data_IF_333425094340
#
_entry.id   IF_333425094340
#
_cell.length_a   1.000
_cell.length_b   1.000
_cell.length_c   1.000
_cell.angle_alpha   90.00
_cell.angle_beta   90.00
_cell.angle_gamma   90.00
#
_symmetry.space_group_name_H-M   'P 1'
#
loop_
_entity.id
_entity.type
_entity.pdbx_description
1 polymer ?
#
# COMPACT_ATOMS: atom_id res chain seq x y z
N UNK A 1 6.72 11.47 13.07
CA UNK A 1 6.70 10.34 12.99
C UNK A 1 8.46 9.89 13.09
N UNK A 2 9.16 10.42 13.42
CA UNK A 2 10.40 9.79 13.10
C UNK A 2 10.69 8.58 14.85
N UNK A 3 9.49 9.13 15.74
CA UNK A 3 9.69 8.16 16.81
C UNK A 3 8.07 7.34 17.10
N UNK A 4 8.08 5.99 16.14
CA UNK A 4 5.96 5.65 15.82
C UNK A 4 5.97 4.85 17.22
N UNK A 5 7.13 4.34 17.97
CA UNK A 5 7.12 3.50 19.71
C UNK A 5 6.59 4.76 20.35
N UNK A 6 7.12 5.74 20.77
CA UNK A 6 6.68 6.89 21.67
C UNK A 6 5.39 7.19 21.90
N UNK A 7 5.14 7.51 20.19
CA UNK A 7 3.53 8.07 19.87
C UNK A 7 2.34 7.43 20.47
N UNK A 8 2.42 5.96 20.38
CA UNK A 8 1.82 4.64 20.70
C UNK A 8 1.97 4.41 22.00
N UNK A 9 2.86 4.30 22.77
CA UNK A 9 3.04 4.57 23.95
C UNK A 9 2.06 5.98 24.94
N UNK A 10 2.50 6.92 24.25
CA UNK A 10 2.13 8.22 24.82
C UNK A 10 0.44 8.07 24.55
N UNK A 11 -0.47 7.30 23.38
CA UNK A 11 -1.72 7.45 23.31
C UNK A 11 -2.39 6.32 24.37
N UNK A 12 -1.67 5.09 24.57
CA UNK A 12 -2.33 4.45 25.85
C UNK A 12 -2.06 5.22 27.24
N UNK A 13 -1.44 5.77 27.56
CA UNK A 13 -1.29 6.82 28.85
C UNK A 13 -1.89 7.89 29.24
N UNK A 14 -3.05 7.83 28.28
CA UNK A 14 -4.36 8.85 28.56
C UNK A 14 -3.61 10.55 28.45
N UNK A 15 -2.60 10.54 28.17
CA UNK A 15 -2.04 12.05 28.14
C UNK A 15 -2.96 12.16 26.50
N UNK A 16 -3.69 13.52 26.61
CA UNK A 16 -4.76 14.33 26.13
C UNK A 16 -3.61 15.09 24.98
N UNK A 17 -2.81 14.81 24.25
CA UNK A 17 -2.06 15.47 23.25
C UNK A 17 -3.29 14.74 22.18
N UNK A 18 -3.77 16.23 21.22
CA UNK A 18 -4.41 16.18 20.31
C UNK A 18 -3.80 15.75 19.10
N UNK A 19 -3.95 14.43 18.91
CA UNK A 19 -3.02 13.61 18.25
C UNK A 19 -3.84 13.37 17.02
N UNK A 20 -3.44 14.46 15.88
CA UNK A 20 -4.37 13.95 14.72
C UNK A 20 -4.47 12.51 14.36
N UNK A 21 -5.94 11.80 14.47
CA UNK A 21 -5.93 10.35 14.44
C UNK A 21 -4.72 9.90 13.13
N UNK A 22 -4.02 8.77 13.41
CA UNK A 22 -2.80 8.35 12.59
C UNK A 22 -3.77 7.97 11.11
N UNK A 23 -4.72 7.65 11.05
CA UNK A 23 -5.64 7.44 10.30
C UNK A 23 -6.06 8.85 9.08
N UNK A 24 -5.51 9.92 10.04
CA UNK A 24 -6.22 11.06 8.83
C UNK A 24 -4.99 11.19 7.68
N UNK A 25 -3.95 10.91 8.23
CA UNK A 25 -2.55 10.94 7.52
C UNK A 25 -2.47 10.22 6.68
N UNK A 26 -2.77 8.35 7.31
CA UNK A 26 -3.13 7.65 6.04
C UNK A 26 -3.62 8.01 4.98
N UNK A 27 -4.66 8.08 5.42
CA UNK A 27 -5.53 8.48 3.99
C UNK A 27 -5.08 9.87 3.18
N UNK A 28 -4.62 10.62 3.86
CA UNK A 28 -4.13 12.09 2.93
C UNK A 28 -3.07 11.11 2.26
N UNK A 29 -1.75 10.51 2.54
CA UNK A 29 -0.85 10.04 1.86
C UNK A 29 -1.17 9.01 1.10
N UNK A 30 -2.53 8.14 1.38
CA UNK A 30 -2.52 6.99 0.12
C UNK A 30 -3.28 7.63 -0.85
N UNK A 31 -4.08 9.13 -0.85
CA UNK A 31 -4.75 9.77 -1.71
C UNK A 31 -3.72 10.36 -2.80
N UNK A 32 -2.88 11.10 -2.13
CA UNK A 32 -1.31 11.63 -3.21
C UNK A 32 -0.48 10.44 -3.74
N UNK A 33 -0.75 9.45 -3.16
CA UNK A 33 0.25 8.04 -3.45
C UNK A 33 -0.47 7.27 -4.63
N UNK A 34 -1.98 7.23 -4.85
CA UNK A 34 -2.77 6.74 -6.19
C UNK A 34 -3.12 7.78 -7.22
N UNK A 35 -2.82 9.03 -6.53
CA UNK A 35 -2.89 10.06 -7.45
C UNK A 35 -1.84 10.54 -8.14
N UNK A 36 -0.77 9.92 -7.63
CA UNK A 36 0.76 10.32 -8.44
C UNK A 36 0.99 8.96 -8.99
N UNK A 37 0.49 8.11 -8.22
CA UNK A 37 0.57 6.55 -9.27
C UNK A 37 -0.13 6.38 -10.56
N UNK A 38 -1.35 7.55 -10.09
CA UNK A 38 -2.59 7.37 -11.36
C UNK A 38 -1.41 8.50 -12.45
N UNK A 39 -1.29 9.60 -12.40
CA UNK A 39 -0.29 10.36 -13.01
C UNK A 39 0.77 9.56 -13.59
N UNK A 40 1.82 8.90 -12.90
CA UNK A 40 2.64 8.36 -13.21
C UNK A 40 2.69 7.15 -14.79
N UNK A 41 1.13 6.43 -14.57
CA UNK A 41 0.68 5.65 -15.10
C UNK A 41 0.19 6.23 -16.64
N UNK A 42 -0.20 7.73 -16.48
CA UNK A 42 -0.91 8.19 -17.08
C UNK A 42 0.15 8.91 -18.44
N UNK A 43 1.42 9.15 -17.74
CA UNK A 43 2.78 8.41 -18.89
C UNK A 43 2.69 7.55 -20.10
N UNK A 44 1.95 6.73 -19.52
CA UNK A 44 2.14 5.34 -20.44
C UNK A 44 0.63 5.14 -21.18
N UNK A 45 -0.19 5.68 -20.51
CA UNK A 45 -1.21 6.23 -21.15
C UNK A 45 -1.71 7.37 -21.94
N UNK A 46 -0.83 8.28 -22.03
CA UNK A 46 -1.21 9.65 -22.95
C UNK A 46 -0.96 9.21 -24.63
N UNK A 47 -0.28 8.29 -24.71
CA UNK A 47 -0.10 7.49 -26.07
C UNK A 47 -1.46 6.58 -27.09
N UNK A 48 -2.31 6.86 -25.83
CA UNK A 48 -3.69 5.98 -25.99
C UNK A 48 -4.82 7.09 -25.99
N UNK A 49 -5.20 7.87 -24.71
CA UNK A 49 -6.54 8.81 -24.53
C UNK A 49 -6.39 9.65 -25.47
N UNK A 50 -5.22 10.62 -26.64
CA UNK A 50 -5.34 11.46 -27.39
C UNK A 50 -6.56 11.12 -28.67
N UNK A 51 -6.66 9.74 -29.34
CA UNK A 51 -7.64 9.65 -29.73
C UNK A 51 -9.14 9.32 -29.79
N UNK A 52 -9.36 9.26 -28.55
CA UNK A 52 -10.72 8.85 -28.08
C UNK A 52 -12.02 10.35 -27.85
N UNK A 53 -11.12 11.57 -27.53
CA UNK A 53 -11.88 12.22 -27.34
C UNK A 53 -12.89 13.22 -28.66
N UNK A 54 -12.05 12.91 -29.27
CA UNK A 54 -12.56 13.65 -30.75
C UNK A 54 -13.53 12.23 -31.95
N UNK A 55 -13.74 11.24 -31.05
CA UNK A 55 -14.67 10.67 -31.96
C UNK A 55 -15.99 9.95 -31.13
N UNK A 56 -15.91 10.36 -30.03
CA UNK A 56 -17.13 10.43 -28.80
C UNK A 56 -18.28 11.17 -29.40
N UNK A 57 -18.93 11.49 -30.25
CA UNK A 57 -20.36 11.93 -30.54
C UNK A 57 -20.36 11.17 -32.17
N UNK A 58 -19.55 10.22 -32.72
CA UNK A 58 -20.00 10.03 -34.05
C UNK A 58 -19.71 8.20 -34.23
N UNK A 59 -18.76 7.51 -33.16
CA UNK A 59 -18.09 6.38 -33.56
C UNK A 59 -19.22 4.93 -32.22
N UNK A 60 -19.44 5.76 -31.25
CA UNK A 60 -19.82 4.89 -30.47
C UNK A 60 -20.94 3.60 -30.53
N UNK A 61 -21.34 3.16 -31.70
CA UNK A 61 -21.98 2.24 -31.80
C UNK A 61 -21.33 1.30 -32.81
N UNK A 62 -19.52 1.45 -33.86
CA UNK A 62 -19.55 0.76 -34.67
C UNK A 62 -18.30 -0.33 -34.09
N UNK A 63 -17.16 0.14 -33.41
CA UNK A 63 -15.92 -0.64 -32.83
C UNK A 63 -15.96 -1.33 -31.66
N UNK A 64 -16.83 -1.20 -31.21
CA UNK A 64 -16.99 -2.31 -29.74
C UNK A 64 -17.36 -3.55 -30.13
N UNK A 65 -17.66 -3.69 -31.23
CA UNK A 65 -17.90 -5.31 -31.15
C UNK A 65 -16.92 -6.02 -31.80
N UNK A 66 -16.19 -5.86 -32.48
CA UNK A 66 -14.32 -6.65 -33.01
C UNK A 66 -13.47 -6.33 -32.02
N UNK A 67 -13.40 -6.22 -30.61
CA UNK A 67 -12.25 -6.53 -30.03
C UNK A 67 -12.49 -8.33 -29.44
N UNK A 68 -11.43 -8.96 -30.07
CA UNK A 68 -11.47 -10.42 -29.73
C UNK A 68 -11.97 -10.37 -27.94
N UNK A 69 -13.15 -11.54 -28.04
CA UNK A 69 -13.58 -11.28 -26.48
C UNK A 69 -12.32 -11.83 -25.30
N UNK A 70 -11.38 -12.57 -25.53
CA UNK A 70 -10.30 -12.48 -24.99
C UNK A 70 -9.23 -11.26 -24.61
N UNK A 71 -9.66 -10.41 -25.52
CA UNK A 71 -8.66 -9.04 -24.81
C UNK A 71 -9.61 -7.89 -23.99
N UNK A 72 -11.24 -8.15 -24.26
CA UNK A 72 -12.36 -7.38 -24.00
C UNK A 72 -12.60 -8.05 -22.02
N UNK A 73 -12.53 -9.18 -22.05
CA UNK A 73 -12.61 -9.78 -20.71
C UNK A 73 -10.88 -9.63 -19.87
N UNK A 74 -9.54 -9.58 -20.54
CA UNK A 74 -8.44 -9.27 -20.18
C UNK A 74 -8.47 -7.94 -19.51
N UNK A 75 -8.83 -6.64 -20.53
CA UNK A 75 -8.78 -5.49 -19.74
C UNK A 75 -10.07 -5.16 -18.61
N UNK A 76 -11.20 -6.06 -18.33
CA UNK A 76 -12.69 -5.94 -17.29
C UNK A 76 -11.50 -6.41 -16.41
N UNK A 77 -11.13 -7.82 -16.54
CA UNK A 77 -10.57 -8.51 -15.06
C UNK A 77 -9.06 -7.49 -14.65
N UNK A 78 -8.40 -6.82 -15.65
CA UNK A 78 -7.43 -5.43 -14.96
C UNK A 78 -7.92 -4.64 -14.25
N UNK A 79 -9.50 -4.19 -14.70
CA UNK A 79 -9.67 -3.22 -13.98
C UNK A 79 -10.58 -3.28 -12.97
N UNK A 80 -11.52 -4.71 -12.76
CA UNK A 80 -11.91 -5.18 -11.44
C UNK A 80 -10.53 -5.51 -10.59
N UNK A 81 -9.44 -6.19 -10.92
CA UNK A 81 -8.16 -6.30 -9.78
C UNK A 81 -7.94 -5.35 -9.40
N UNK A 82 -7.63 -3.85 -10.10
CA UNK A 82 -7.20 -2.88 -9.32
C UNK A 82 -7.94 -1.74 -8.31
N UNK A 83 -9.25 -2.33 -8.61
CA UNK A 83 -10.50 -1.72 -7.65
C UNK A 83 -10.54 -3.06 -6.32
N UNK A 84 -10.27 -4.04 -6.77
CA UNK A 84 -10.36 -5.02 -5.37
C UNK A 84 -8.80 -4.78 -4.86
N UNK A 85 -7.60 -4.44 -4.99
CA UNK A 85 -6.23 -3.83 -4.85
C UNK A 85 -6.62 -2.54 -3.94
N UNK A 86 -6.97 -2.16 -4.27
CA UNK A 86 -7.20 -0.62 -3.40
C UNK A 86 -7.77 -0.66 -2.25
N UNK A 87 -9.09 -1.33 -2.25
CA UNK A 87 -9.92 -1.99 -1.15
C UNK A 87 -8.95 -2.71 -0.36
N UNK A 88 -7.86 -4.05 -1.11
CA UNK A 88 -7.66 -4.42 -0.10
C UNK A 88 -6.04 -4.08 0.88
N UNK A 89 -5.63 -2.52 0.56
CA UNK A 89 -4.82 -2.10 1.17
C UNK A 89 -5.32 -1.24 2.28
N UNK A 90 -6.40 -1.28 2.74
CA UNK A 90 -6.98 -0.53 3.78
C UNK A 90 -7.18 -1.49 4.73
N UNK A 91 -7.55 -3.00 4.69
CA UNK A 91 -7.82 -4.04 5.42
C UNK A 91 -6.72 -4.74 5.38
N UNK A 92 -5.99 -4.89 4.76
CA UNK A 92 -4.73 -5.14 5.51
C UNK A 92 -3.66 -4.84 6.31
N UNK A 93 -4.16 -3.50 6.73
CA UNK A 93 -3.60 -2.70 8.16
C UNK A 93 -3.70 -3.63 9.10
N UNK A 94 -5.64 -3.67 9.47
CA UNK A 94 -5.89 -4.60 10.78
C UNK A 94 -5.00 -5.65 10.67
N UNK A 95 -5.14 -6.63 9.40
CA UNK A 95 -4.39 -8.25 9.49
C UNK A 95 -2.78 -7.58 9.90
N UNK A 96 -2.46 -6.87 9.50
CA UNK A 96 -1.12 -6.98 9.50
C UNK A 96 -0.67 -6.53 11.64
N UNK A 97 -1.49 -5.65 11.75
CA UNK A 97 -1.78 -5.50 12.82
C UNK A 97 -2.19 -7.01 13.88
N UNK A 98 -2.40 -7.75 13.53
CA UNK A 98 -3.36 -8.69 14.25
C UNK A 98 -2.24 -9.70 14.54
N UNK A 99 -1.41 -9.70 12.68
CA UNK A 99 -0.13 -10.55 13.52
C UNK A 99 0.87 -10.02 13.75
N UNK A 100 1.41 -8.85 14.17
CA UNK A 100 2.32 -8.30 15.36
C UNK A 100 1.28 -8.40 16.45
N UNK A 101 0.13 -8.40 16.53
CA UNK A 101 -0.65 -8.61 18.06
C UNK A 101 0.01 -10.03 18.80
N UNK A 102 -0.23 -10.96 17.43
CA UNK A 102 0.10 -12.52 17.41
C UNK A 102 1.41 -12.71 18.55
N UNK A 103 2.24 -12.18 17.61
CA UNK A 103 3.83 -12.22 17.92
C UNK A 103 4.50 -11.52 18.83
N UNK A 104 3.71 -10.41 19.05
CA UNK A 104 4.20 -9.56 20.64
C UNK A 104 3.24 -9.45 21.64
N UNK A 105 2.40 -10.41 21.64
CA UNK A 105 1.28 -10.27 22.81
C UNK A 105 1.60 -10.41 23.87
N UNK A 106 2.97 -11.10 24.32
CA UNK A 106 3.51 -10.51 25.94
C UNK A 106 4.31 -9.26 25.79
N UNK A 107 4.13 -8.45 24.84
CA UNK A 107 5.04 -7.09 24.75
C UNK A 107 4.24 -5.92 25.12
N UNK A 108 3.50 -6.18 24.64
CA UNK A 108 2.31 -4.97 24.56
C UNK A 108 0.97 -5.70 24.36
N UNK A 109 0.15 -5.67 25.25
CA UNK A 109 -1.62 -5.75 25.38
C UNK A 109 -2.23 -5.56 24.55
N UNK A 110 -2.22 -4.01 24.25
CA UNK A 110 -3.19 -3.34 23.31
C UNK A 110 -2.89 -3.52 22.08
N UNK A 111 -4.19 -3.99 21.35
CA UNK A 111 -4.61 -4.06 20.12
C UNK A 111 -4.28 -2.79 19.86
N UNK A 112 -4.89 -2.14 19.64
CA UNK A 112 -4.65 -0.54 19.07
C UNK A 112 -3.17 -0.33 19.09
N UNK A 113 -2.20 0.08 19.96
CA UNK A 113 -0.60 -0.35 19.79
C UNK A 113 -0.27 -0.42 18.43
N UNK A 114 -0.73 -1.92 18.24
CA UNK A 114 0.12 -2.64 16.85
C UNK A 114 -0.99 -2.21 16.13
N UNK A 115 -2.24 -1.48 15.64
CA UNK A 115 -2.91 -1.23 15.03
C UNK A 115 -2.40 0.15 14.57
N UNK A 116 -2.24 1.12 15.50
CA UNK A 116 -1.62 2.37 15.08
C UNK A 116 0.23 2.55 14.56
N UNK A 117 0.99 1.19 15.12
CA UNK A 117 2.25 0.92 14.37
C UNK A 117 2.43 0.58 13.23
N UNK A 118 0.88 -0.72 12.97
CA UNK A 118 0.78 -0.80 11.46
C UNK A 118 0.65 0.73 10.66
N UNK A 119 -0.38 1.26 10.78
CA UNK A 119 -0.98 2.62 10.21
C UNK A 119 0.79 2.95 9.93
N UNK A 120 1.28 3.60 10.92
CA UNK A 120 2.49 4.58 11.15
C UNK A 120 3.13 3.84 9.92
N UNK A 121 3.71 2.37 9.91
CA UNK A 121 4.49 1.93 9.32
C UNK A 121 4.19 2.08 7.05
N UNK A 122 2.94 1.98 7.03
CA UNK A 122 2.19 1.94 5.69
C UNK A 122 2.17 3.49 5.60
N UNK A 123 1.85 4.14 6.22
CA UNK A 123 1.68 5.47 6.05
C UNK A 123 3.52 6.25 5.43
N UNK A 124 4.75 5.51 5.88
CA UNK A 124 5.77 6.04 6.04
C UNK A 124 6.40 5.06 4.36
N UNK A 125 5.72 4.00 4.30
CA UNK A 125 6.53 3.11 3.14
C UNK A 125 5.65 4.27 1.80
N UNK A 126 4.59 4.45 1.92
CA UNK A 126 3.78 5.22 1.02
C UNK A 126 4.10 7.06 0.93
N UNK A 127 4.76 7.26 1.72
CA UNK A 127 5.80 8.52 1.60
C UNK A 127 6.65 8.34 0.98
N UNK A 128 7.24 7.22 1.01
CA UNK A 128 9.12 6.91 0.11
C UNK A 128 8.13 6.83 -0.74
N UNK A 129 7.39 5.57 -0.99
CA UNK A 129 7.24 5.32 -2.55
C UNK A 129 6.42 6.52 -3.57
N UNK A 130 5.23 7.39 -3.20
CA UNK A 130 5.04 8.49 -3.61
C UNK A 130 6.67 9.87 -3.94
N UNK A 131 7.12 9.82 -3.27
CA UNK A 131 8.83 10.56 -3.21
C UNK A 131 9.77 9.78 -3.85
N UNK A 132 9.30 8.77 -4.61
CA UNK A 132 10.06 8.16 -5.84
C UNK A 132 9.34 8.39 -7.12
N UNK A 133 8.14 8.00 -6.52
CA UNK A 133 7.03 8.14 -8.24
C UNK A 133 7.64 10.18 -8.70
N UNK A 134 7.30 10.35 -7.36
CA UNK A 134 7.70 12.19 -8.12
C UNK A 134 8.77 12.55 -8.50
N UNK A 135 10.02 12.20 -8.26
CA UNK A 135 11.54 11.95 -8.30
C UNK A 135 11.43 11.53 -10.05
N UNK A 136 10.76 10.11 -10.04
CA UNK A 136 10.74 9.82 -11.80
C UNK A 136 9.73 10.95 -12.82
N UNK A 137 9.18 11.66 -12.22
CA UNK A 137 7.89 12.28 -12.84
C UNK A 137 8.86 13.65 -13.12
N UNK A 138 9.56 14.04 -12.08
CA UNK A 138 10.49 15.40 -12.28
C UNK A 138 11.92 15.00 -13.40
N UNK A 139 12.40 13.71 -12.84
CA UNK A 139 13.92 13.72 -14.00
C UNK A 139 12.81 12.32 -14.48
N UNK A 140 12.74 12.67 -15.59
CA UNK A 140 12.06 11.21 -16.18
C UNK A 140 13.89 10.33 -17.10
N UNK A 141 14.77 11.48 -17.45
CA UNK A 141 16.10 10.90 -18.07
C UNK A 141 17.35 11.06 -17.37
N UNK A 142 17.02 10.40 -16.15
CA UNK A 142 18.10 10.08 -14.95
C UNK A 142 19.17 8.74 -15.86
N UNK A 143 20.55 9.19 -15.69
CA UNK A 143 20.99 7.99 -16.11
C UNK A 143 21.24 6.99 -14.65
N UNK A 144 21.09 7.33 -13.20
CA UNK A 144 21.24 6.60 -12.11
C UNK A 144 20.30 6.42 -11.03
N UNK A 145 20.20 5.01 -10.98
CA UNK A 145 18.55 4.92 -10.08
C UNK A 145 19.23 4.76 -8.21
N UNK A 146 19.57 6.07 -7.84
CA UNK A 146 19.88 6.18 -6.33
C UNK A 146 19.28 6.75 -5.73
N UNK A 147 17.70 6.46 -5.87
CA UNK A 147 16.08 6.44 -5.28
C UNK A 147 16.36 4.99 -4.66
N UNK A 148 16.69 3.89 -4.97
CA UNK A 148 16.31 2.82 -4.88
C UNK A 148 17.43 2.62 -3.20
N UNK A 149 17.99 3.24 -2.75
CA UNK A 149 19.01 3.42 -1.68
C UNK A 149 18.17 3.90 -0.94
N UNK A 150 17.50 4.83 -0.56
CA UNK A 150 16.15 5.60 -0.25
C UNK A 150 15.21 4.00 0.50
N UNK A 151 14.84 3.21 -0.47
CA UNK A 151 14.71 2.47 0.05
C UNK A 151 14.80 1.40 1.30
N UNK A 152 15.76 1.53 1.44
CA UNK A 152 16.77 1.02 2.44
C UNK A 152 16.60 1.58 3.70
N UNK A 153 15.71 3.00 3.93
CA UNK A 153 15.46 3.82 5.02
C UNK A 153 13.79 2.76 5.51
N UNK A 154 13.13 2.09 4.99
CA UNK A 154 11.78 1.20 5.10
C UNK A 154 12.57 0.31 6.43
N UNK A 155 13.54 -0.97 6.56
CA UNK A 155 13.44 -1.62 7.23
C UNK A 155 13.94 -1.21 8.32
N UNK A 156 15.05 -0.18 8.46
CA UNK A 156 15.88 0.51 9.39
C UNK A 156 14.42 1.12 10.30
N UNK A 157 13.74 1.53 9.73
CA UNK A 157 12.27 2.88 9.96
C UNK A 157 11.61 1.46 10.83
N UNK A 158 11.38 0.28 10.67
CA UNK A 158 10.22 -1.03 11.28
C UNK A 158 11.00 -1.16 12.35
N UNK A 159 12.25 -1.21 12.29
CA UNK A 159 13.17 -2.30 13.53
C UNK A 159 13.33 -1.57 14.42
N UNK A 160 13.78 0.26 14.42
CA UNK A 160 13.68 1.36 15.35
C UNK A 160 12.65 1.34 16.02
N UNK A 161 11.70 1.55 15.23
CA UNK A 161 10.10 1.57 16.03
C UNK A 161 9.66 0.44 16.53
N UNK A 162 9.57 -0.96 15.99
CA UNK A 162 9.41 -1.74 16.72
C UNK A 162 10.35 -2.43 17.93
N UNK A 163 11.84 -2.00 18.13
CA UNK A 163 12.26 -1.47 19.11
C UNK A 163 11.38 -0.82 20.62
N UNK A 164 11.10 0.47 19.94
CA UNK A 164 10.68 1.62 20.76
C UNK A 164 9.45 1.18 21.39
N UNK A 165 8.51 0.53 20.21
CA UNK A 165 7.11 0.43 20.84
C UNK A 165 7.21 -1.06 21.97
N UNK A 166 7.87 -2.36 21.48
CA UNK A 166 8.04 -3.22 22.39
C UNK A 166 8.67 -3.18 23.42
N UNK A 167 9.66 -2.54 23.84
CA UNK A 167 11.03 -1.82 24.64
C UNK A 167 11.94 -3.70 25.04
N UNK A 168 11.87 -4.18 23.48
CA UNK A 168 12.67 -5.51 23.46
C UNK A 168 14.20 -5.29 23.01
N UNK A 169 15.06 -6.14 23.33
CA UNK A 169 16.10 -6.66 22.73
C UNK A 169 16.31 -6.42 20.98
N UNK A 170 17.30 -5.75 20.38
CA UNK A 170 17.31 -5.63 19.24
C UNK A 170 16.84 -7.05 17.91
N UNK A 171 17.89 -8.11 18.70
CA UNK A 171 17.58 -9.56 17.87
C UNK A 171 16.15 -9.72 17.99
N UNK A 172 15.64 -10.15 19.32
CA UNK A 172 14.10 -10.44 19.26
C UNK A 172 13.43 -9.62 18.89
N UNK A 173 13.48 -8.19 18.47
CA UNK A 173 12.67 -6.99 17.58
C UNK A 173 13.01 -7.65 15.84
N UNK A 174 13.70 -7.60 15.73
CA UNK A 174 14.46 -8.31 14.00
C UNK A 174 13.76 -9.48 14.02
N UNK A 175 13.97 -10.57 14.66
CA UNK A 175 13.61 -12.00 14.11
C UNK A 175 11.77 -11.90 14.27
N UNK A 176 11.05 -11.43 15.13
CA UNK A 176 9.65 -11.20 15.25
C UNK A 176 9.30 -10.79 14.07
N UNK A 177 10.27 -9.18 14.04
CA UNK A 177 9.38 -8.37 12.71
C UNK A 177 9.68 -9.00 11.50
N UNK A 178 10.63 -9.50 11.04
CA UNK A 178 10.79 -10.44 9.85
C UNK A 178 9.69 -11.58 9.87
N UNK A 179 9.17 -12.21 10.63
CA UNK A 179 8.47 -13.56 10.61
C UNK A 179 7.33 -12.94 10.62
N UNK A 180 6.91 -11.56 11.36
CA UNK A 180 5.39 -10.73 10.95
C UNK A 180 5.94 -10.06 9.36
N UNK A 181 6.66 -9.74 8.78
CA UNK A 181 6.87 -9.34 7.20
C UNK A 181 6.32 -10.71 6.38
N UNK A 182 7.12 -11.84 6.37
CA UNK A 182 6.98 -12.67 6.14
C UNK A 182 5.62 -13.68 5.94
N UNK A 183 4.98 -13.98 7.45
CA UNK A 183 3.82 -13.97 7.66
C UNK A 183 2.57 -13.30 6.60
N UNK A 184 2.91 -11.81 6.80
CA UNK A 184 2.01 -10.82 6.05
C UNK A 184 1.93 -11.23 4.41
N UNK A 185 3.19 -11.06 4.14
CA UNK A 185 3.62 -11.74 2.56
C UNK A 185 2.93 -13.04 2.08
N UNK A 186 3.13 -13.62 2.84
CA UNK A 186 2.08 -14.96 2.69
C UNK A 186 0.80 -14.87 2.47
N UNK A 187 -0.01 -13.75 3.38
CA UNK A 187 -1.17 -13.70 3.40
C UNK A 187 -1.60 -12.79 2.07
N UNK A 188 -0.95 -11.81 1.58
CA UNK A 188 -1.00 -10.71 0.56
C UNK A 188 -1.37 -11.84 -0.63
N UNK A 189 -0.04 -12.90 -0.52
CA UNK A 189 0.03 -13.77 -1.84
C UNK A 189 -1.14 -14.40 -1.97
N UNK A 190 -1.66 -14.73 -0.66
CA UNK A 190 -3.29 -16.10 -0.95
C UNK A 190 -4.33 -15.25 -1.28
N UNK A 191 -4.38 -14.17 -0.89
CA UNK A 191 -5.40 -13.15 -0.85
C UNK A 191 -5.13 -12.60 -2.61
N UNK A 192 -4.28 -12.16 -3.24
CA UNK A 192 -4.12 -12.00 -4.19
C UNK A 192 -4.90 -12.90 -5.24
N UNK A 193 -3.93 -14.33 -5.29
CA UNK A 193 -4.82 -15.27 -5.74
C UNK A 193 -6.05 -15.82 -5.61
N UNK A 194 -6.86 -15.62 -4.89
CA UNK A 194 -8.08 -15.85 -4.25
C UNK A 194 -8.74 -14.47 -4.94
N UNK A 195 -8.89 -13.96 -4.60
CA UNK A 195 -8.99 -12.77 -5.69
C UNK A 195 -9.18 -12.84 -7.34
N UNK A 196 -7.77 -13.22 -7.74
CA UNK A 196 -7.88 -13.39 -9.06
C UNK A 196 -8.86 -14.44 -9.31
N UNK A 197 -9.10 -15.38 -9.37
CA UNK A 197 -9.27 -16.74 -8.91
C UNK A 197 -11.21 -16.57 -8.71
N UNK A 198 -11.72 -15.58 -7.80
CA UNK A 198 -12.87 -15.43 -7.47
C UNK A 198 -13.38 -14.79 -8.94
N UNK A 199 -12.36 -13.57 -9.50
CA UNK A 199 -13.41 -12.89 -10.47
C UNK A 199 -13.07 -13.46 -11.68
N UNK A 200 -12.22 -14.75 -11.87
CA UNK A 200 -12.47 -15.79 -13.10
C UNK A 200 -13.90 -16.38 -13.16
N UNK A 201 -13.82 -17.18 -11.83
CA UNK A 201 -15.05 -17.99 -11.87
C UNK A 201 -16.39 -17.44 -11.75
N UNK A 202 -16.59 -16.00 -11.90
CA UNK A 202 -17.30 -14.61 -11.91
C UNK A 202 -17.44 -14.81 -13.45
N UNK A 203 -16.59 -14.30 -14.15
CA UNK A 203 -16.84 -14.44 -15.74
C UNK A 203 -16.93 -15.82 -16.80
N UNK A 204 -16.52 -17.00 -16.06
CA UNK A 204 -17.29 -18.30 -16.92
C UNK A 204 -18.83 -18.25 -16.69
N UNK A 205 -19.16 -18.14 -18.05
CA UNK A 205 -20.60 -18.42 -18.16
C UNK A 205 -21.32 -19.89 -17.35
#
# INVERSE_FOLDING_TARGET
MLKPGEMAANYINGKRVRYMPPFRLYLFVSFIFFMLLRLSSSSVDINKEQQETKSSVVVFDKEYSQSSPDKFKKELLIANFFNYMSWALIIMMPVYALVLWSLFRKRERHFLAHLIFSLNQHTFLFILLSLLIAVNLIFPEKDSYYEAWILMLYPAYLIVGGRELYKSKWRSVIFRMLTAFIIYQIIILTTIVFVGLFIQYKMEP
#
